data_IF_833151242745
#
_entry.id   IF_833151242745
#
_cell.length_a   1.000
_cell.length_b   1.000
_cell.length_c   1.000
_cell.angle_alpha   90.00
_cell.angle_beta   90.00
_cell.angle_gamma   90.00
#
_symmetry.space_group_name_H-M   'P 1'
#
loop_
_entity.id
_entity.type
_entity.pdbx_description
1 polymer ?
#
# COMPACT_ATOMS: atom_id res chain seq x y z
N UNK A 1 18.29 -37.58 -15.91
CA UNK A 1 18.25 -35.98 -16.87
C UNK A 1 19.37 -35.63 -15.58
N UNK A 2 20.39 -34.97 -16.40
CA UNK A 2 21.26 -34.21 -15.38
C UNK A 2 21.00 -33.26 -15.26
N UNK A 3 20.86 -32.45 -13.93
CA UNK A 3 20.63 -30.81 -13.89
C UNK A 3 21.55 -29.88 -14.59
N UNK A 4 22.80 -30.15 -15.07
CA UNK A 4 23.46 -29.64 -15.88
C UNK A 4 22.78 -29.32 -17.03
N UNK A 5 22.20 -30.15 -17.53
CA UNK A 5 21.43 -29.61 -18.84
C UNK A 5 20.47 -28.53 -19.02
N UNK A 6 20.34 -28.21 -17.83
CA UNK A 6 18.78 -26.77 -17.50
C UNK A 6 19.70 -25.97 -17.33
N UNK A 7 20.85 -25.67 -17.11
CA UNK A 7 21.61 -24.17 -16.50
C UNK A 7 22.21 -23.74 -17.67
N UNK A 8 22.27 -22.59 -17.66
CA UNK A 8 22.14 -21.89 -18.34
C UNK A 8 24.30 -21.70 -18.22
N UNK A 9 24.58 -21.43 -19.83
CA UNK A 9 26.31 -21.57 -19.79
C UNK A 9 26.82 -20.85 -19.16
N UNK A 10 25.86 -19.52 -18.79
CA UNK A 10 26.73 -18.06 -18.87
C UNK A 10 27.61 -18.34 -17.54
N UNK A 11 28.64 -17.13 -17.64
CA UNK A 11 29.61 -16.87 -16.45
C UNK A 11 28.60 -16.85 -14.73
N UNK A 12 28.95 -17.24 -14.00
CA UNK A 12 28.41 -16.41 -12.85
C UNK A 12 28.49 -14.94 -12.50
N UNK A 13 27.69 -14.54 -11.97
CA UNK A 13 27.58 -12.82 -11.86
C UNK A 13 28.95 -12.44 -11.08
N UNK A 14 30.30 -11.71 -11.76
CA UNK A 14 31.40 -11.53 -10.96
C UNK A 14 31.82 -9.73 -10.91
N UNK A 15 30.88 -9.32 -10.97
CA UNK A 15 31.07 -7.48 -10.37
C UNK A 15 29.31 -7.82 -9.71
N UNK A 16 29.99 -6.59 -8.70
CA UNK A 16 29.09 -6.37 -7.85
C UNK A 16 27.70 -5.61 -8.19
N UNK A 17 27.52 -5.05 -9.67
CA UNK A 17 26.54 -4.78 -10.27
C UNK A 17 25.19 -5.95 -10.92
N UNK A 18 26.41 -6.82 -11.85
CA UNK A 18 25.94 -8.23 -12.30
C UNK A 18 25.39 -8.95 -11.62
N UNK A 19 25.93 -8.87 -10.00
CA UNK A 19 24.97 -9.67 -8.94
C UNK A 19 23.50 -8.71 -8.11
N UNK A 20 23.35 -7.36 -8.39
CA UNK A 20 22.44 -6.70 -8.29
C UNK A 20 21.51 -7.14 -9.62
N UNK A 21 21.79 -6.95 -10.50
CA UNK A 21 20.87 -6.88 -11.87
C UNK A 21 20.08 -8.43 -11.66
N UNK A 22 21.42 -9.69 -11.48
CA UNK A 22 20.89 -10.89 -11.38
C UNK A 22 19.79 -11.30 -10.49
N UNK A 23 20.08 -10.77 -9.30
CA UNK A 23 19.06 -10.61 -8.20
C UNK A 23 17.96 -9.36 -8.34
N UNK A 24 17.90 -8.54 -9.11
CA UNK A 24 16.47 -7.73 -9.28
C UNK A 24 15.85 -8.68 -10.76
N UNK A 25 16.22 -9.34 -11.61
CA UNK A 25 15.58 -10.01 -12.17
C UNK A 25 14.74 -10.59 -11.79
N UNK A 26 15.20 -12.00 -11.19
CA UNK A 26 14.78 -13.22 -10.24
C UNK A 26 13.86 -12.78 -9.49
N UNK A 27 13.97 -11.65 -8.28
CA UNK A 27 12.83 -11.11 -7.48
C UNK A 27 11.79 -10.43 -8.68
N UNK A 28 11.73 -9.73 -9.19
CA UNK A 28 11.06 -9.25 -10.53
C UNK A 28 10.08 -9.70 -10.77
N UNK A 29 10.52 -10.65 -11.56
CA UNK A 29 9.88 -12.04 -12.30
C UNK A 29 8.84 -12.88 -11.16
N UNK A 30 9.85 -13.03 -10.26
CA UNK A 30 9.10 -14.06 -8.68
C UNK A 30 7.66 -12.84 -8.51
N UNK A 31 8.13 -11.80 -8.28
CA UNK A 31 7.06 -11.12 -7.78
C UNK A 31 5.85 -11.02 -8.56
N UNK A 32 6.17 -11.05 -10.10
CA UNK A 32 4.71 -10.82 -10.62
C UNK A 32 3.74 -11.92 -10.81
N UNK A 33 4.01 -13.41 -9.79
CA UNK A 33 3.21 -14.37 -9.78
C UNK A 33 2.84 -14.20 -7.79
N UNK A 34 2.94 -13.80 -7.86
CA UNK A 34 2.49 -13.12 -5.83
C UNK A 34 1.41 -12.63 -5.78
N UNK A 35 0.21 -13.25 -5.57
CA UNK A 35 -0.82 -13.37 -5.11
C UNK A 35 -1.36 -12.13 -4.13
N UNK A 36 -1.92 -11.62 -4.05
CA UNK A 36 -2.38 -10.53 -3.33
C UNK A 36 -0.74 -10.11 -1.90
N UNK A 37 0.18 -9.16 -2.44
CA UNK A 37 1.42 -8.85 -2.10
C UNK A 37 0.91 -8.34 -1.01
N UNK A 38 1.28 -8.66 0.37
CA UNK A 38 1.14 -7.89 1.86
C UNK A 38 2.74 -7.50 1.88
N UNK A 39 2.73 -6.98 2.82
CA UNK A 39 4.11 -6.38 2.95
C UNK A 39 5.78 -7.45 3.54
N UNK A 40 4.59 -8.30 4.67
CA UNK A 40 5.36 -9.44 5.40
C UNK A 40 5.47 -10.54 3.89
N UNK A 41 5.02 -10.68 3.29
CA UNK A 41 5.01 -11.86 1.90
C UNK A 41 6.22 -11.39 1.47
N UNK A 42 6.13 -9.75 0.94
CA UNK A 42 7.40 -9.57 0.06
C UNK A 42 8.37 -9.89 0.50
N UNK A 43 8.49 -9.53 1.79
CA UNK A 43 9.78 -9.61 2.64
C UNK A 43 9.91 -11.02 2.84
N UNK A 44 9.30 -11.63 3.11
CA UNK A 44 9.63 -13.17 3.04
C UNK A 44 10.24 -13.63 1.94
N UNK A 45 9.29 -13.36 0.50
CA UNK A 45 9.68 -14.22 -0.71
C UNK A 45 11.22 -12.97 -1.18
N UNK A 46 11.44 -12.11 -0.86
CA UNK A 46 12.72 -11.62 -1.37
C UNK A 46 13.97 -12.51 -0.22
N UNK A 47 13.49 -12.54 0.66
CA UNK A 47 15.02 -12.99 1.82
C UNK A 47 14.83 -14.64 1.51
N UNK A 48 13.86 -15.11 0.84
CA UNK A 48 13.93 -16.64 0.16
C UNK A 48 15.01 -16.70 -0.86
N UNK A 49 14.39 -15.55 -1.82
CA UNK A 49 15.14 -15.84 -3.28
C UNK A 49 16.09 -15.81 -2.64
N UNK A 50 17.31 -14.30 -2.19
CA UNK A 50 18.01 -14.65 -1.69
C UNK A 50 18.56 -15.36 -1.23
N UNK A 51 18.51 -16.06 0.14
CA UNK A 51 19.52 -17.31 0.45
C UNK A 51 19.11 -18.54 -0.41
N UNK A 52 18.42 -18.69 -1.48
CA UNK A 52 18.62 -19.40 -2.58
C UNK A 52 19.76 -19.50 -3.44
N UNK A 53 19.71 -18.39 -3.71
CA UNK A 53 20.61 -17.78 -4.53
C UNK A 53 22.46 -17.81 -4.18
N UNK A 54 22.58 -17.58 -2.60
CA UNK A 54 23.43 -17.75 -1.71
C UNK A 54 23.92 -19.53 -2.00
N UNK A 55 22.77 -19.87 -1.60
CA UNK A 55 22.93 -21.62 -1.53
C UNK A 55 23.03 -22.11 -2.54
N UNK A 56 22.89 -21.78 -3.57
CA UNK A 56 23.14 -22.11 -4.73
C UNK A 56 24.51 -21.75 -5.47
N UNK A 57 25.59 -21.29 -4.66
CA UNK A 57 26.67 -20.40 -5.07
C UNK A 57 26.71 -19.74 -6.50
N UNK A 58 25.82 -18.83 -6.26
CA UNK A 58 25.73 -18.09 -7.89
C UNK A 58 25.93 -16.54 -7.30
N UNK A 59 26.56 -16.72 -5.92
CA UNK A 59 27.29 -15.23 -5.73
C UNK A 59 28.66 -15.42 -5.28
N UNK A 60 29.13 -16.40 -5.34
CA UNK A 60 30.32 -16.77 -4.81
C UNK A 60 31.43 -15.88 -5.65
N UNK A 61 31.38 -15.73 -6.55
CA UNK A 61 32.26 -14.95 -7.36
C UNK A 61 31.88 -13.53 -7.55
N UNK A 62 30.90 -12.99 -6.77
CA UNK A 62 31.03 -11.61 -6.90
C UNK A 62 31.06 -10.68 -5.45
N UNK A 63 31.73 -9.57 -5.64
CA UNK A 63 31.91 -9.07 -4.18
C UNK A 63 30.96 -8.26 -3.66
N UNK A 64 29.68 -9.29 -3.35
CA UNK A 64 28.42 -8.56 -2.53
C UNK A 64 28.72 -9.07 -1.20
N UNK A 65 29.11 -7.82 -0.11
CA UNK A 65 28.90 -8.34 1.44
C UNK A 65 27.64 -8.84 1.73
N UNK A 66 27.96 -9.55 3.18
CA UNK A 66 26.24 -9.75 3.80
C UNK A 66 25.65 -8.13 4.28
N UNK A 67 26.38 -7.17 4.62
CA UNK A 67 26.12 -6.03 4.95
C UNK A 67 25.20 -5.49 3.19
N UNK A 68 25.76 -5.16 2.34
CA UNK A 68 25.15 -5.30 1.06
C UNK A 68 23.64 -5.68 0.83
N UNK A 69 23.67 -7.23 0.99
CA UNK A 69 22.76 -7.73 0.59
C UNK A 69 21.80 -7.49 1.99
N UNK A 70 22.15 -7.20 2.85
CA UNK A 70 21.19 -6.77 3.77
C UNK A 70 20.11 -5.50 3.55
N UNK A 71 21.18 -4.26 2.56
CA UNK A 71 20.60 -3.04 2.02
C UNK A 71 19.61 -3.27 1.07
N UNK A 72 20.15 -4.84 0.38
CA UNK A 72 19.44 -4.73 -1.49
C UNK A 72 18.08 -5.68 -0.48
N UNK A 73 18.14 -6.06 0.06
CA UNK A 73 16.77 -6.77 0.68
C UNK A 73 15.71 -6.09 0.89
N UNK A 74 16.11 -5.04 2.27
CA UNK A 74 15.17 -3.69 1.97
C UNK A 74 14.66 -2.85 1.11
N UNK A 75 15.67 -2.56 0.15
CA UNK A 75 15.56 -1.73 -1.23
C UNK A 75 14.50 -2.31 -1.90
N UNK A 76 14.88 -3.81 -2.70
CA UNK A 76 13.52 -4.30 -2.96
C UNK A 76 12.59 -4.56 -2.59
N UNK A 77 12.43 -5.09 -0.96
CA UNK A 77 11.52 -5.08 -0.66
C UNK A 77 10.46 -3.62 -0.87
N UNK A 78 11.21 -2.47 -0.09
CA UNK A 78 9.94 -1.15 -0.62
C UNK A 78 10.19 -0.64 -1.78
N UNK A 79 10.61 -1.18 -2.92
CA UNK A 79 10.14 -0.88 -4.15
C UNK A 79 9.21 -1.79 -4.80
N UNK A 80 9.11 -3.00 -4.59
CA UNK A 80 8.41 -3.83 -4.73
C UNK A 80 7.04 -3.46 -3.94
N UNK A 81 7.26 -3.08 -2.43
CA UNK A 81 5.43 -3.07 -2.14
C UNK A 81 4.87 -1.43 -2.65
N UNK A 82 5.84 -0.47 -3.20
CA UNK A 82 5.37 0.50 -4.00
C UNK A 82 4.71 0.30 -5.77
N UNK A 83 5.17 -0.44 -6.39
CA UNK A 83 5.00 -1.04 -7.41
C UNK A 83 3.51 -1.99 -7.59
N UNK A 84 3.81 -2.65 -6.52
CA UNK A 84 2.55 -3.77 -6.12
C UNK A 84 1.40 -2.96 -5.55
N UNK A 85 1.23 -1.96 -5.03
CA UNK A 85 0.37 -0.91 -4.00
C UNK A 85 -0.19 0.24 -5.29
N UNK A 86 0.41 0.22 -6.23
CA UNK A 86 0.29 1.38 -6.89
C UNK A 86 -1.21 2.00 -8.08
N UNK A 87 -1.89 1.07 -7.58
CA UNK A 87 -3.58 1.61 -7.86
C UNK A 87 -4.09 2.03 -6.55
N UNK A 88 -4.16 3.49 -6.61
CA UNK A 88 -4.68 4.31 -5.78
C UNK A 88 -6.34 3.68 -6.31
N UNK A 89 -6.61 3.57 -5.09
CA UNK A 89 -8.25 2.89 -5.32
C UNK A 89 -8.74 4.91 -4.26
N UNK A 90 -9.24 5.44 -5.48
CA UNK A 90 -9.68 6.71 -5.26
C UNK A 90 -11.04 6.31 -3.99
N UNK A 91 -10.80 6.76 -3.23
CA UNK A 91 -11.67 7.01 -1.67
C UNK A 91 -13.29 6.98 -2.58
N UNK A 92 -13.80 5.55 -2.42
CA UNK A 92 -15.41 6.35 -3.13
C UNK A 92 -15.85 6.82 -2.18
N UNK A 93 -16.41 8.38 -2.80
CA UNK A 93 -17.22 9.38 -1.80
C UNK A 93 -18.49 8.22 -1.37
N UNK A 94 -18.83 8.36 0.15
CA UNK A 94 -19.91 7.90 0.34
C UNK A 94 -20.77 8.57 -0.27
N UNK A 95 -21.73 7.46 -1.35
CA UNK A 95 -23.07 8.23 -1.07
C UNK A 95 -23.79 9.00 -0.18
N UNK A 96 -23.53 10.25 -0.44
CA UNK A 96 -24.71 10.98 0.01
C UNK A 96 -26.13 10.32 0.18
N UNK A 97 -26.95 9.80 1.34
CA UNK A 97 -28.04 9.36 0.84
C UNK A 97 -29.15 10.45 0.37
N UNK A 98 -29.81 10.20 -0.79
CA UNK A 98 -30.94 11.12 -0.67
C UNK A 98 -31.99 11.22 -0.09
N UNK A 99 -32.10 12.47 0.47
CA UNK A 99 -33.28 12.87 1.00
C UNK A 99 -33.83 13.51 -0.09
N UNK A 100 -35.29 12.83 -0.09
CA UNK A 100 -36.39 13.43 -0.86
C UNK A 100 -37.32 14.21 -0.17
N UNK A 101 -37.73 15.30 0.03
CA UNK A 101 -38.46 16.20 0.66
C UNK A 101 -39.16 17.18 -0.63
N UNK A 102 -40.60 16.34 -1.02
CA UNK A 102 -41.27 17.00 -1.63
C UNK A 102 -42.29 16.54 -0.41
N UNK A 103 -42.95 17.51 0.45
CA UNK A 103 -44.13 18.01 1.19
C UNK A 103 -44.18 19.59 1.30
N UNK A 104 -44.48 20.22 0.50
CA UNK A 104 -45.62 21.73 0.94
C UNK A 104 -47.15 21.28 0.92
N UNK A 105 -47.34 21.75 2.13
CA UNK A 105 -49.26 22.11 2.03
C UNK A 105 -49.57 20.44 3.15
N UNK A 106 -49.53 21.44 5.02
CA UNK A 106 -50.48 21.21 5.64
C UNK A 106 -50.46 21.66 6.95
N UNK A 107 -51.43 22.74 7.29
CA UNK A 107 -51.79 22.88 8.57
C UNK A 107 -51.68 24.71 9.00
N UNK A 108 -52.39 24.67 8.16
CA UNK A 108 -53.08 26.87 8.57
C UNK A 108 -54.41 26.06 9.69
N UNK A 109 -54.29 25.99 10.40
CA UNK A 109 -55.18 26.28 11.38
C UNK A 109 -55.33 26.70 12.93
N UNK A 110 -55.58 27.93 13.80
CA UNK A 110 -56.11 27.67 14.86
C UNK A 110 -54.86 27.59 15.85
N UNK A 111 -55.16 28.81 16.70
CA UNK A 111 -54.94 29.06 18.01
C UNK A 111 -55.41 30.30 18.20
N UNK A 112 -55.89 30.99 18.42
CA UNK A 112 -56.10 32.44 19.38
C UNK A 112 -56.18 32.73 20.39
N UNK A 113 -55.84 33.93 21.62
CA UNK A 113 -56.45 33.95 22.77
C UNK A 113 -56.04 33.04 23.90
N UNK A 114 -55.33 34.00 24.76
CA UNK A 114 -55.80 35.36 25.65
C UNK A 114 -54.58 35.43 26.94
N UNK A 115 -53.81 36.64 26.92
CA UNK A 115 -54.19 37.88 27.27
C UNK A 115 -53.61 37.18 29.40
N UNK A 116 -51.97 38.38 30.01
CA UNK A 116 -52.43 38.86 31.10
C UNK A 116 -50.81 38.62 31.40
N UNK A 117 -49.79 39.55 31.96
CA UNK A 117 -50.08 41.12 33.03
C UNK A 117 -49.20 41.65 33.02
N UNK A 118 -49.40 42.86 33.46
CA UNK A 118 -48.69 44.17 33.12
C UNK A 118 -48.04 44.40 34.52
N UNK A 119 -46.10 44.38 34.56
CA UNK A 119 -45.38 45.28 35.35
C UNK A 119 -43.86 45.54 34.48
N UNK A 120 -44.06 46.83 34.75
CA UNK A 120 -42.83 47.60 34.02
C UNK A 120 -41.92 47.86 35.70
N UNK A 121 -40.52 48.13 35.45
CA UNK A 121 -39.31 49.22 34.93
C UNK A 121 -38.06 48.68 34.72
N UNK A 122 -37.76 49.99 33.79
CA UNK A 122 -36.34 49.59 33.37
C UNK A 122 -35.46 49.99 34.65
N UNK A 123 -34.26 50.00 34.44
CA UNK A 123 -33.08 50.62 34.75
C UNK A 123 -31.84 51.69 33.57
N UNK A 124 -32.05 52.57 34.70
CA UNK A 124 -31.44 53.58 33.47
C UNK A 124 -29.35 53.29 33.61
N UNK A 125 -28.89 54.18 32.52
CA UNK A 125 -27.07 54.17 32.59
C UNK A 125 -27.56 54.66 31.30
N UNK A 126 -26.24 55.51 30.48
CA UNK A 126 -25.79 57.02 30.88
C UNK A 126 -25.69 57.68 29.87
#
# INVERSE_FOLDING_TARGET
MEEKNFRYPGPRPSSRESGIIALADMIESTSRTLKKPTPAKIRAMVEDLVCAKINDGQLDDCPLTIRELAILKDSFASTLRSMLHSRIDYPKDKEKDEEPRSSVLAKRSAAQTSRAERVVPMPKNR
#
